data_IF_021889279636
#
_entry.id   IF_021889279636
#
_cell.length_a   1.000
_cell.length_b   1.000
_cell.length_c   1.000
_cell.angle_alpha   90.00
_cell.angle_beta   90.00
_cell.angle_gamma   90.00
#
_symmetry.space_group_name_H-M   'P 1'
#
loop_
_entity.id
_entity.type
_entity.pdbx_description
1 polymer ?
#
# COMPACT_ATOMS: atom_id res chain seq x y z
N UNK A 1 19.96 -4.90 -3.19
CA UNK A 1 19.48 -3.87 -3.77
C UNK A 1 19.11 -3.26 -2.01
N UNK A 2 19.40 -1.93 -1.32
CA UNK A 2 18.89 -1.62 -0.25
C UNK A 2 17.32 -1.14 -0.59
N UNK A 3 16.30 -1.44 0.14
CA UNK A 3 15.05 -1.07 0.06
C UNK A 3 14.87 0.02 0.65
N UNK A 4 15.37 0.82 0.29
CA UNK A 4 15.24 2.68 0.77
C UNK A 4 13.79 2.90 0.32
N UNK A 5 13.41 3.58 1.13
CA UNK A 5 12.20 4.28 0.93
C UNK A 5 12.23 5.49 0.16
N UNK A 6 11.16 5.63 -0.73
CA UNK A 6 11.45 7.02 -1.93
C UNK A 6 11.75 7.87 -1.04
N UNK A 7 10.55 8.11 -0.19
CA UNK A 7 10.56 9.15 0.58
C UNK A 7 10.22 8.51 2.36
N UNK A 8 11.37 8.75 3.21
CA UNK A 8 11.42 7.89 4.33
C UNK A 8 10.38 8.76 5.33
N UNK A 9 9.49 10.23 5.05
CA UNK A 9 8.38 10.63 5.79
C UNK A 9 7.31 9.76 5.68
N UNK A 10 7.14 9.46 4.00
CA UNK A 10 5.93 8.68 3.75
C UNK A 10 5.82 7.16 4.64
N UNK A 11 6.55 6.65 5.12
CA UNK A 11 6.75 5.38 5.68
C UNK A 11 5.84 5.20 6.40
N UNK A 12 5.24 5.91 7.38
CA UNK A 12 4.15 6.19 8.06
C UNK A 12 3.15 6.12 7.70
N UNK A 13 2.46 7.11 6.73
CA UNK A 13 1.56 6.96 6.04
C UNK A 13 0.85 5.70 5.31
N UNK A 14 1.98 5.07 4.12
CA UNK A 14 2.06 3.63 3.53
C UNK A 14 1.97 2.53 4.49
N UNK A 15 2.37 2.70 6.02
CA UNK A 15 2.27 1.31 7.05
C UNK A 15 0.45 1.56 6.99
N UNK A 16 -0.38 2.91 7.75
CA UNK A 16 -1.49 2.99 7.74
C UNK A 16 -2.46 2.28 6.66
N UNK A 17 -1.92 2.80 5.79
CA UNK A 17 -2.36 2.13 3.78
C UNK A 17 -2.77 1.23 4.28
N UNK A 18 -1.45 0.21 4.35
CA UNK A 18 -1.46 -0.98 4.57
C UNK A 18 -2.20 -1.81 5.43
N UNK A 19 -2.24 -1.35 6.15
CA UNK A 19 -3.19 -1.96 7.46
C UNK A 19 -4.24 -1.09 7.41
N UNK A 20 -5.21 -0.37 6.61
CA UNK A 20 -6.39 -0.25 6.29
C UNK A 20 -6.77 -1.21 5.49
N UNK A 21 -6.11 -1.53 4.27
CA UNK A 21 -6.17 -2.20 2.57
C UNK A 21 -6.23 -3.47 3.14
N UNK A 22 -5.38 -3.90 4.38
CA UNK A 22 -5.28 -5.44 4.83
C UNK A 22 -6.76 -5.26 5.59
N UNK A 23 -7.68 -4.64 6.58
CA UNK A 23 -8.41 -4.98 7.11
C UNK A 23 -9.74 -4.58 6.09
N UNK A 24 -9.66 -4.45 5.00
CA UNK A 24 -10.95 -3.95 4.41
C UNK A 24 -10.83 -5.68 3.15
N UNK A 25 -9.64 -5.90 2.87
CA UNK A 25 -9.39 -7.41 2.35
C UNK A 25 -9.82 -8.43 3.25
N UNK A 26 -9.89 -8.09 4.36
CA UNK A 26 -10.38 -9.16 5.57
C UNK A 26 -9.51 -10.16 6.09
N UNK A 27 -7.97 -9.36 5.53
CA UNK A 27 -6.70 -10.21 6.21
C UNK A 27 -6.57 -9.42 7.81
N UNK A 28 -6.46 -10.99 8.55
CA UNK A 28 -6.18 -10.51 10.28
C UNK A 28 -4.73 -10.40 9.97
N UNK A 29 -4.65 -8.99 10.77
CA UNK A 29 -3.19 -8.21 10.59
C UNK A 29 -2.81 -8.91 12.04
N UNK A 30 -3.15 -9.66 12.95
CA UNK A 30 -2.95 -10.18 14.49
C UNK A 30 -1.83 -10.88 14.62
N UNK A 31 -2.30 -11.67 13.80
CA UNK A 31 -0.88 -12.87 13.34
C UNK A 31 0.44 -12.36 12.68
N UNK A 32 0.81 -11.08 12.93
CA UNK A 32 2.44 -10.84 12.77
C UNK A 32 3.12 -11.64 11.26
N UNK A 33 1.72 -10.24 10.02
CA UNK A 33 1.99 -11.19 8.55
C UNK A 33 3.02 -12.38 8.36
N UNK A 34 1.61 -13.19 8.31
CA UNK A 34 1.78 -14.34 7.87
C UNK A 34 3.12 -15.97 8.89
N UNK A 35 2.90 -15.29 10.10
CA UNK A 35 3.74 -16.30 10.46
C UNK A 35 3.75 -17.65 10.72
N UNK A 36 2.25 -17.55 10.50
CA UNK A 36 1.88 -19.62 10.88
C UNK A 36 1.40 -20.04 9.42
N UNK A 37 1.33 -19.01 8.57
CA UNK A 37 0.68 -19.37 6.82
C UNK A 37 1.86 -19.81 6.33
N UNK A 38 1.73 -20.66 5.19
CA UNK A 38 2.53 -20.77 3.98
C UNK A 38 3.32 -19.65 3.20
N UNK A 39 4.30 -20.28 2.85
CA UNK A 39 5.17 -18.73 2.18
C UNK A 39 4.18 -18.74 1.19
N UNK A 40 3.72 -19.16 0.59
CA UNK A 40 2.40 -18.96 -0.83
C UNK A 40 1.25 -18.31 -0.40
N UNK A 41 0.64 -18.91 0.57
CA UNK A 41 -0.58 -17.18 1.32
C UNK A 41 0.01 -16.19 1.65
N UNK A 42 0.73 -15.98 2.40
CA UNK A 42 1.89 -14.78 2.51
C UNK A 42 1.92 -13.93 0.74
N UNK A 43 2.68 -14.59 0.00
CA UNK A 43 2.35 -14.00 -1.09
C UNK A 43 1.37 -13.67 -2.03
N UNK A 44 0.27 -14.87 -1.72
CA UNK A 44 -0.92 -13.78 -2.61
C UNK A 44 -1.45 -12.96 -1.46
N UNK A 45 -1.43 -13.41 -0.04
CA UNK A 45 -1.82 -11.85 0.95
C UNK A 45 -1.01 -10.34 0.75
N UNK A 46 -0.14 -10.52 0.63
CA UNK A 46 0.99 -10.02 0.61
C UNK A 46 1.08 -8.90 -0.80
N UNK A 47 0.83 -9.67 -2.21
CA UNK A 47 0.57 -9.18 -3.22
C UNK A 47 -1.41 -8.83 -3.82
N UNK A 48 -1.90 -9.43 -2.65
CA UNK A 48 -3.00 -8.37 -3.15
C UNK A 48 -3.11 -7.16 -2.54
N UNK A 49 -2.22 -6.99 -1.25
CA UNK A 49 -2.06 -5.65 -0.37
C UNK A 49 -1.47 -4.69 -1.19
N UNK A 50 -0.09 -5.48 -1.69
CA UNK A 50 0.64 -4.42 -2.44
C UNK A 50 -0.14 -4.17 -3.68
N UNK A 51 -0.60 -4.69 -4.49
CA UNK A 51 -1.24 -4.20 -5.67
C UNK A 51 -2.41 -3.23 -5.41
N UNK A 52 -3.60 -3.45 -4.15
CA UNK A 52 -4.47 -2.28 -4.08
C UNK A 52 -3.59 -1.17 -3.57
N UNK A 53 -2.35 -0.89 -2.73
CA UNK A 53 -1.82 -0.05 -2.29
C UNK A 53 -0.96 0.56 -3.66
N UNK A 54 -0.92 0.18 -4.74
CA UNK A 54 -0.55 0.85 -5.80
C UNK A 54 -0.87 1.55 -6.47
N UNK A 55 -2.66 0.55 -6.46
CA UNK A 55 -3.83 1.26 -7.65
C UNK A 55 -3.90 2.76 -6.68
N UNK A 56 -4.02 2.72 -5.52
CA UNK A 56 -4.88 4.15 -4.27
C UNK A 56 -3.64 4.86 -4.87
N UNK A 57 -2.30 5.12 -4.83
CA UNK A 57 -1.25 5.58 -5.17
C UNK A 57 -1.30 6.28 -6.17
N UNK A 58 -1.35 5.79 -7.54
CA UNK A 58 -1.72 6.19 -8.60
C UNK A 58 -2.99 6.59 -8.92
N UNK A 59 -3.49 6.27 -8.36
CA UNK A 59 -4.74 7.07 -8.14
C UNK A 59 -5.35 8.33 -7.51
N UNK A 60 -4.42 8.59 -6.35
CA UNK A 60 -3.96 9.54 -5.73
C UNK A 60 -2.98 10.51 -6.49
N UNK A 61 -2.20 10.08 -7.31
CA UNK A 61 -1.10 10.95 -8.31
C UNK A 61 -1.56 11.31 -9.49
N UNK A 62 -2.67 11.12 -10.27
CA UNK A 62 -3.90 11.08 -11.36
C UNK A 62 -4.34 12.52 -10.42
N UNK A 63 -5.32 12.30 -9.65
CA UNK A 63 -6.25 13.53 -9.04
C UNK A 63 -4.91 14.40 -8.63
N UNK A 64 -3.62 14.54 -7.93
CA UNK A 64 -2.82 15.38 -7.76
C UNK A 64 -2.74 16.40 -9.17
N UNK A 65 -2.20 15.26 -10.27
CA UNK A 65 -1.36 15.81 -11.50
C UNK A 65 -3.16 17.11 -11.90
N UNK A 66 -4.07 15.96 -12.22
CA UNK A 66 -5.52 17.16 -12.65
C UNK A 66 -5.58 18.53 -11.84
N UNK A 67 -5.31 18.54 -10.56
CA UNK A 67 -5.44 19.26 -9.71
C UNK A 67 -4.41 20.27 -9.84
N UNK A 68 -3.49 20.09 -10.46
CA UNK A 68 -2.44 20.81 -10.93
C UNK A 68 -2.65 21.83 -12.38
N UNK A 69 -3.30 20.54 -13.07
CA UNK A 69 -3.48 21.26 -14.19
C UNK A 69 -4.33 22.04 -14.37
N UNK A 70 -5.84 21.74 -13.84
CA UNK A 70 -6.43 23.30 -13.54
C UNK A 70 -6.26 23.94 -13.01
N UNK A 71 -5.39 24.28 -11.82
CA UNK A 71 -4.65 25.41 -11.18
C UNK A 71 -4.09 26.22 -12.24
N UNK A 72 -3.49 26.00 -13.27
CA UNK A 72 -2.46 26.81 -14.26
C UNK A 72 -3.59 27.31 -15.18
N UNK A 73 -4.57 27.03 -15.33
CA UNK A 73 -5.78 27.90 -16.11
C UNK A 73 -6.79 28.96 -15.54
#
# INVERSE_FOLDING_TARGET
>A
MANKNVNPNAKKALEEMKLEIANELGIETSNKYGSNNTSYDNGQLGGRVGGQMSKRLVEMGQQALLKKYNSKK
#
